data_IF_405151433803
#
_entry.id   IF_405151433803
#
_cell.length_a   1.000
_cell.length_b   1.000
_cell.length_c   1.000
_cell.angle_alpha   90.00
_cell.angle_beta   90.00
_cell.angle_gamma   90.00
#
_symmetry.space_group_name_H-M   'P 1'
#
loop_
_entity.id
_entity.type
_entity.pdbx_description
1 polymer ?
#
# COMPACT_ATOMS: atom_id res chain seq x y z
N UNK A 1 -4.21 -13.50 30.01
CA UNK A 1 -5.80 -13.15 30.12
C UNK A 1 -6.13 -12.25 28.84
N UNK A 2 -7.07 -13.37 28.02
CA UNK A 2 -7.52 -12.84 26.46
C UNK A 2 -8.25 -11.52 26.57
N UNK A 3 -8.14 -10.75 26.60
CA UNK A 3 -8.99 -9.87 26.17
C UNK A 3 -10.23 -9.88 25.16
N UNK A 4 -11.64 -10.10 25.85
CA UNK A 4 -12.54 -10.42 25.05
C UNK A 4 -12.81 -8.98 24.76
N UNK A 5 -12.52 -8.42 23.57
CA UNK A 5 -13.04 -6.52 23.32
C UNK A 5 -14.86 -6.72 22.68
N UNK A 6 -15.52 -6.18 22.97
CA UNK A 6 -17.02 -6.48 22.19
C UNK A 6 -16.62 -5.79 20.72
N UNK A 7 -17.28 -6.04 19.38
CA UNK A 7 -16.97 -5.34 18.35
C UNK A 7 -17.62 -3.97 17.72
N UNK A 8 -18.44 -3.73 19.05
CA UNK A 8 -19.50 -3.18 18.83
C UNK A 8 -19.14 -1.21 19.75
N UNK A 9 -18.30 -1.53 20.62
CA UNK A 9 -17.99 -0.94 21.41
C UNK A 9 -16.81 0.07 21.70
N UNK A 10 -15.72 -0.03 20.74
CA UNK A 10 -14.56 0.04 20.57
C UNK A 10 -14.22 0.95 19.86
N UNK A 11 -14.81 1.29 18.89
CA UNK A 11 -14.58 2.03 17.60
C UNK A 11 -14.06 3.68 18.32
N UNK A 12 -13.76 4.25 19.71
CA UNK A 12 -13.27 4.63 19.88
C UNK A 12 -11.85 5.21 20.32
N UNK A 13 -11.37 3.91 20.35
CA UNK A 13 -10.43 3.38 20.79
C UNK A 13 -9.02 3.56 19.92
N UNK A 14 -9.36 3.52 19.06
CA UNK A 14 -8.27 3.74 17.75
C UNK A 14 -7.95 4.90 17.08
N UNK A 15 -8.61 6.06 17.77
CA UNK A 15 -8.36 7.39 17.18
C UNK A 15 -7.42 8.12 17.97
N UNK A 16 -7.01 7.81 19.28
CA UNK A 16 -6.13 8.47 20.34
C UNK A 16 -4.82 8.69 19.14
N UNK A 17 -4.75 8.31 17.82
CA UNK A 17 -3.66 8.43 17.29
C UNK A 17 -1.92 9.97 17.98
N UNK A 18 -1.50 9.85 18.73
CA UNK A 18 -0.60 10.38 19.69
C UNK A 18 0.20 11.19 18.16
N UNK A 19 0.72 12.12 17.82
CA UNK A 19 1.43 12.11 16.35
C UNK A 19 2.79 11.87 16.75
N UNK A 20 3.52 11.31 17.92
CA UNK A 20 4.66 10.92 17.92
C UNK A 20 5.13 9.47 18.27
N UNK A 21 3.96 8.40 17.85
CA UNK A 21 4.93 7.11 17.89
C UNK A 21 5.84 6.57 16.85
N UNK A 22 6.99 6.67 16.99
CA UNK A 22 8.31 6.38 16.47
C UNK A 22 7.96 4.61 16.54
N UNK A 23 7.69 3.89 15.57
CA UNK A 23 7.56 2.46 15.24
C UNK A 23 9.03 1.74 15.17
N UNK A 24 9.18 0.86 16.36
CA UNK A 24 10.78 0.72 16.14
C UNK A 24 10.99 -0.45 14.95
N UNK A 25 12.10 -0.06 14.36
CA UNK A 25 11.97 -0.84 13.12
C UNK A 25 12.22 -2.37 13.38
N UNK A 26 12.12 -3.00 14.30
CA UNK A 26 11.59 -4.86 14.45
C UNK A 26 9.48 -4.51 14.51
N UNK A 27 8.92 -3.83 14.71
CA UNK A 27 7.82 -3.58 14.55
C UNK A 27 7.09 -3.28 13.59
N UNK A 28 8.07 -3.07 11.76
CA UNK A 28 7.39 -2.62 10.76
C UNK A 28 6.38 -3.81 10.37
N UNK A 29 6.80 -4.74 10.51
CA UNK A 29 6.54 -6.19 9.94
C UNK A 29 4.47 -6.35 10.20
N UNK A 30 4.71 -5.65 11.60
CA UNK A 30 3.64 -6.04 12.05
C UNK A 30 2.44 -4.92 12.18
N UNK A 31 3.01 -3.25 12.11
CA UNK A 31 2.70 -2.65 11.85
C UNK A 31 1.82 -3.05 10.14
N UNK A 32 2.85 -2.98 9.35
CA UNK A 32 2.52 -3.31 7.90
C UNK A 32 1.18 -4.04 7.83
N UNK A 33 1.47 -5.35 8.67
CA UNK A 33 0.78 -6.15 8.79
C UNK A 33 -0.69 -5.96 9.04
N UNK A 34 -0.71 -5.47 10.25
CA UNK A 34 -2.20 -4.53 11.06
C UNK A 34 -2.74 -3.57 10.04
N UNK A 35 -1.90 -2.82 9.34
CA UNK A 35 -2.36 -1.83 8.64
C UNK A 35 -3.43 -2.73 7.64
N UNK A 36 -3.29 -3.56 6.63
CA UNK A 36 -3.44 -4.28 5.84
C UNK A 36 -4.51 -4.90 6.65
N UNK A 37 -4.96 -5.34 7.77
CA UNK A 37 -5.97 -6.73 8.16
C UNK A 37 -7.46 -5.52 8.78
N UNK A 38 -6.55 -4.17 9.43
CA UNK A 38 -7.43 -2.92 9.55
C UNK A 38 -7.98 -2.57 8.40
N UNK A 39 -7.74 -2.04 6.92
CA UNK A 39 -8.18 -1.93 6.21
C UNK A 39 -9.42 -2.57 5.36
N UNK A 40 -8.86 -3.60 5.16
CA UNK A 40 -9.70 -5.22 4.90
C UNK A 40 -10.96 -5.58 5.77
N UNK A 41 -11.04 -5.34 7.12
CA UNK A 41 -11.59 -5.44 8.03
C UNK A 41 -12.50 -4.18 8.18
N UNK A 42 -12.48 -3.19 7.90
CA UNK A 42 -13.20 -2.08 7.66
C UNK A 42 -14.42 -2.46 6.90
N UNK A 43 -15.65 -2.12 6.97
CA UNK A 43 -16.98 -2.15 6.53
C UNK A 43 -17.10 -0.91 5.79
N UNK A 44 -16.90 -0.76 4.50
CA UNK A 44 -16.88 0.04 3.66
C UNK A 44 -17.74 -0.40 2.25
N UNK A 45 -18.45 0.14 1.76
CA UNK A 45 -19.56 0.34 0.98
C UNK A 45 -18.73 -0.30 -0.75
N UNK A 46 -19.23 -1.80 -1.29
CA UNK A 46 -18.74 -2.28 -2.31
C UNK A 46 -17.11 -2.94 -1.75
N UNK A 47 -17.03 -2.78 -0.53
CA UNK A 47 -15.89 -3.81 -0.37
C UNK A 47 -16.52 -5.42 0.61
N UNK A 48 -14.97 -6.07 -0.11
CA UNK A 48 -15.17 -7.76 0.95
C UNK A 48 -14.66 -6.93 2.27
N UNK A 49 -15.48 -7.59 3.59
CA UNK A 49 -14.96 -7.22 4.83
C UNK A 49 -15.36 -9.11 5.54
N UNK A 50 -15.03 -9.10 6.83
CA UNK A 50 -15.14 -10.58 7.78
C UNK A 50 -17.17 -10.56 7.53
N UNK A 51 -17.75 -11.69 7.03
CA UNK A 51 -18.90 -11.85 6.76
C UNK A 51 -19.61 -11.39 5.19
N UNK A 52 -18.93 -10.97 4.36
CA UNK A 52 -19.34 -10.17 3.22
C UNK A 52 -18.47 -10.63 1.93
N UNK A 53 -18.74 -11.15 0.94
CA UNK A 53 -17.57 -11.70 -0.09
C UNK A 53 -18.76 -11.52 -1.70
N UNK A 54 -17.74 -11.65 -2.08
CA UNK A 54 -17.67 -11.30 -3.74
C UNK A 54 -17.54 -12.89 -4.40
N UNK A 55 -18.31 -12.84 -5.09
CA UNK A 55 -18.66 -14.73 -6.22
C UNK A 55 -17.23 -14.94 -6.43
N UNK A 56 -15.92 -13.67 -6.52
CA UNK A 56 -14.59 -14.81 -6.82
C UNK A 56 -13.93 -14.19 -5.64
N UNK A 57 -13.47 -13.12 -4.93
CA UNK A 57 -13.07 -12.70 -3.61
C UNK A 57 -13.43 -12.48 -2.24
N UNK A 58 -12.65 -13.25 -1.51
CA UNK A 58 -12.95 -13.84 -0.08
C UNK A 58 -12.39 -12.98 0.68
N UNK A 59 -12.55 -12.70 1.87
CA UNK A 59 -11.71 -11.97 3.23
C UNK A 59 -10.07 -12.50 3.29
N UNK A 60 -10.51 -13.80 3.08
CA UNK A 60 -9.41 -14.67 3.22
C UNK A 60 -8.42 -14.50 2.31
N UNK A 61 -8.51 -13.85 1.51
CA UNK A 61 -7.99 -13.55 0.22
C UNK A 61 -6.89 -12.10 0.74
N UNK A 62 -7.85 -11.62 1.44
CA UNK A 62 -6.68 -10.21 1.38
C UNK A 62 -5.85 -9.99 2.56
N UNK A 63 -6.23 -11.65 3.42
CA UNK A 63 -5.45 -11.69 4.61
C UNK A 63 -3.87 -12.69 4.36
N UNK A 64 -4.57 -13.09 3.24
CA UNK A 64 -3.20 -14.13 2.73
C UNK A 64 -2.28 -13.02 1.88
N UNK A 65 -2.89 -12.11 1.32
CA UNK A 65 -2.28 -11.10 0.61
C UNK A 65 -1.65 -9.95 1.86
N UNK A 66 -1.93 -9.84 2.63
CA UNK A 66 -1.25 -8.85 3.48
C UNK A 66 0.07 -10.30 4.22
N UNK A 67 -0.42 -11.24 4.18
CA UNK A 67 0.60 -12.20 5.08
C UNK A 67 1.82 -11.87 3.52
N UNK A 68 1.90 -11.77 2.54
CA UNK A 68 2.81 -12.03 1.96
C UNK A 68 3.76 -11.26 1.66
N UNK A 69 2.71 -9.47 1.76
CA UNK A 69 3.72 -8.63 1.42
C UNK A 69 4.50 -7.90 2.58
N UNK A 70 4.39 -8.74 3.74
CA UNK A 70 4.25 -8.04 5.02
C UNK A 70 6.10 -8.42 5.07
N UNK A 71 6.86 -8.96 4.67
CA UNK A 71 8.08 -8.77 4.56
C UNK A 71 8.89 -8.15 3.74
N UNK A 72 8.16 -7.95 2.63
CA UNK A 72 9.46 -7.19 1.42
C UNK A 72 8.82 -5.76 1.45
N UNK A 73 7.33 -5.32 2.21
CA UNK A 73 7.38 -4.07 2.98
C UNK A 73 8.20 -3.47 3.42
N UNK A 74 8.73 -4.45 4.63
CA UNK A 74 9.22 -4.19 5.97
C UNK A 74 11.13 -4.21 5.61
N UNK A 75 10.84 -4.69 4.30
CA UNK A 75 12.63 -4.33 3.96
C UNK A 75 12.58 -3.23 2.19
N UNK A 76 11.80 -2.24 2.67
CA UNK A 76 11.54 -1.82 1.17
C UNK A 76 13.23 -0.19 1.37
N UNK A 77 13.87 -0.29 2.76
CA UNK A 77 14.65 0.49 2.78
C UNK A 77 15.94 0.24 2.62
N UNK A 78 16.06 -1.42 2.21
CA UNK A 78 16.88 -2.21 1.33
C UNK A 78 16.32 -2.06 -0.34
N UNK A 79 15.76 -2.25 -0.53
CA UNK A 79 15.19 -2.46 -1.67
C UNK A 79 14.76 -1.22 -2.52
N UNK A 80 14.58 -0.18 -1.75
CA UNK A 80 14.00 1.11 -2.89
C UNK A 80 12.38 0.50 -2.86
N UNK A 81 11.87 2.56 -3.19
CA UNK A 81 10.51 1.88 -3.25
C UNK A 81 9.36 0.98 -4.35
N UNK A 82 10.15 2.04 -5.55
CA UNK A 82 9.54 1.07 -6.71
C UNK A 82 9.79 -0.08 -6.49
N UNK A 83 10.56 -0.88 -6.59
CA UNK A 83 10.84 -2.45 -6.10
C UNK A 83 10.19 -3.06 -5.28
N UNK A 84 10.33 -2.40 -4.28
CA UNK A 84 9.17 -2.70 -2.99
C UNK A 84 7.94 -2.99 -3.10
N UNK A 85 7.01 -2.31 -4.17
CA UNK A 85 6.37 -2.36 -5.02
C UNK A 85 6.32 -3.25 -5.50
N UNK A 86 6.69 -3.81 -6.52
CA UNK A 86 6.49 -5.04 -7.78
C UNK A 86 6.68 -6.18 -6.96
N UNK A 87 7.48 -5.96 -6.28
CA UNK A 87 8.37 -7.30 -5.26
C UNK A 87 6.37 -8.09 -4.47
N UNK A 88 6.11 -6.78 -3.55
CA UNK A 88 4.98 -7.33 -2.93
C UNK A 88 3.89 -7.17 -4.16
N UNK A 89 3.62 -6.64 -5.15
CA UNK A 89 2.61 -7.28 -5.91
C UNK A 89 2.75 -8.87 -6.53
N UNK A 90 4.45 -8.82 -6.76
CA UNK A 90 4.69 -10.48 -7.15
C UNK A 90 4.08 -11.45 -5.84
N UNK A 91 4.69 -11.32 -4.90
CA UNK A 91 3.97 -11.87 -3.93
C UNK A 91 2.50 -12.16 -3.76
N UNK A 92 1.62 -10.94 -3.75
CA UNK A 92 0.51 -11.22 -3.93
C UNK A 92 -0.17 -12.38 -4.80
N UNK A 93 0.39 -12.02 -6.03
CA UNK A 93 -0.10 -13.02 -7.25
C UNK A 93 0.41 -14.26 -6.95
N UNK A 94 1.35 -14.66 -5.71
CA UNK A 94 1.94 -15.95 -5.86
C UNK A 94 0.89 -16.80 -4.93
N UNK A 95 -0.08 -15.89 -3.95
CA UNK A 95 -0.92 -16.54 -3.13
C UNK A 95 -2.91 -15.91 -3.64
N UNK A 96 -2.77 -15.04 -4.89
CA UNK A 96 -4.31 -14.68 -4.70
C UNK A 96 -4.35 -14.60 -6.17
N UNK A 97 -5.21 -14.80 -7.07
CA UNK A 97 -5.06 -13.87 -8.42
C UNK A 97 -5.77 -13.01 -8.82
N UNK A 98 -6.79 -12.21 -7.96
CA UNK A 98 -6.95 -11.13 -7.95
C UNK A 98 -5.93 -10.27 -7.60
N UNK A 99 -6.21 -9.01 -7.69
CA UNK A 99 -6.20 -7.62 -6.99
C UNK A 99 -6.53 -7.35 -5.89
N UNK A 100 -5.82 -7.70 -4.90
CA UNK A 100 -6.63 -7.30 -3.51
C UNK A 100 -6.31 -6.14 -2.82
N UNK A 101 -4.99 -5.55 -3.04
CA UNK A 101 -3.84 -4.69 -1.86
C UNK A 101 -2.86 -3.85 -3.00
N UNK A 102 -3.08 -4.04 -4.04
CA UNK A 102 -2.77 -2.63 -4.67
C UNK A 102 -2.63 -1.34 -4.29
N UNK A 103 -3.25 -0.70 -4.03
CA UNK A 103 -3.65 0.63 -3.71
C UNK A 103 -2.93 0.68 -2.01
N UNK A 104 -3.14 -0.60 -1.39
CA UNK A 104 -2.22 -0.68 -0.03
C UNK A 104 -0.51 -0.44 0.18
N UNK A 105 -0.39 -1.53 -1.13
CA UNK A 105 1.17 -1.68 -1.23
C UNK A 105 1.82 0.23 -1.68
N UNK A 106 0.68 0.82 -3.01
CA UNK A 106 1.37 2.07 -2.93
C UNK A 106 1.70 3.11 -1.97
N UNK A 107 0.33 2.96 -1.17
CA UNK A 107 0.92 3.52 0.23
C UNK A 107 1.47 3.50 0.96
N UNK A 108 1.61 2.34 1.48
CA UNK A 108 2.51 1.94 2.40
C UNK A 108 4.74 1.67 1.95
N UNK A 109 4.47 1.49 0.93
CA UNK A 109 6.04 1.12 0.25
C UNK A 109 6.73 2.77 0.86
N UNK A 110 6.19 3.51 0.35
CA UNK A 110 7.14 5.20 1.04
C UNK A 110 6.82 5.42 2.01
N UNK A 111 6.03 4.49 2.92
CA UNK A 111 6.20 5.08 4.48
C UNK A 111 6.90 4.08 5.53
N UNK A 112 6.99 3.14 4.91
CA UNK A 112 8.08 1.92 5.22
C UNK A 112 9.61 2.09 4.81
N UNK A 113 9.89 2.90 4.00
CA UNK A 113 11.29 3.79 3.53
C UNK A 113 11.69 4.71 4.53
N UNK A 114 10.69 5.66 5.24
CA UNK A 114 10.90 6.27 6.48
C UNK A 114 12.05 5.89 7.16
N UNK A 115 13.05 6.14 7.40
CA UNK A 115 14.02 5.64 8.38
C UNK A 115 13.14 5.46 10.13
N UNK A 116 14.15 4.36 10.62
CA UNK A 116 13.13 4.21 11.95
C UNK A 116 13.40 5.65 12.87
N UNK A 117 14.44 6.09 13.07
CA UNK A 117 14.90 7.25 14.06
C UNK A 117 14.26 8.84 13.87
N UNK A 118 13.03 8.74 12.50
CA UNK A 118 12.62 9.93 12.03
C UNK A 118 11.18 9.90 12.00
N UNK A 119 10.52 10.86 12.39
CA UNK A 119 8.83 10.40 13.00
C UNK A 119 7.89 10.40 10.61
N UNK A 120 6.92 9.95 11.02
CA UNK A 120 6.60 9.75 9.62
C UNK A 120 6.28 10.86 9.03
N UNK A 121 5.53 12.09 9.51
CA UNK A 121 5.77 12.92 9.29
C UNK A 121 6.72 14.18 8.60
N UNK A 122 8.03 14.04 9.25
CA UNK A 122 9.38 14.54 8.81
C UNK A 122 9.83 13.56 7.75
N UNK A 123 9.65 12.26 7.54
CA UNK A 123 10.44 11.78 7.11
C UNK A 123 9.87 11.25 5.79
N UNK A 124 8.58 11.67 5.42
CA UNK A 124 8.22 11.33 4.14
C UNK A 124 8.38 11.81 3.32
N UNK A 125 8.19 13.53 3.03
CA UNK A 125 8.33 14.74 1.89
C UNK A 125 9.95 14.08 1.63
N UNK A 126 10.72 13.78 1.84
CA UNK A 126 11.88 13.60 2.09
C UNK A 126 12.25 12.21 1.13
N UNK A 127 11.49 11.06 1.51
CA UNK A 127 11.07 9.70 0.36
C UNK A 127 10.35 10.04 -0.59
N UNK A 128 9.62 10.84 -0.68
CA UNK A 128 8.71 11.40 -1.85
C UNK A 128 9.69 12.49 -2.81
N UNK A 129 10.48 12.92 -2.16
CA UNK A 129 10.98 13.95 -3.11
C UNK A 129 12.51 12.98 -3.58
N UNK A 130 12.69 11.98 -2.83
CA UNK A 130 14.34 11.02 -3.65
C UNK A 130 14.04 10.20 -4.79
N UNK A 131 12.40 10.21 -4.76
CA UNK A 131 12.00 9.04 -5.94
C UNK A 131 12.36 9.23 -7.10
N UNK A 132 12.92 7.80 -7.92
CA UNK A 132 13.82 7.76 -9.00
C UNK A 132 12.90 7.94 -10.61
N UNK A 133 13.16 7.68 -11.24
CA UNK A 133 12.69 7.38 -12.24
C UNK A 133 12.25 5.37 -12.44
N UNK A 134 13.85 4.95 -11.95
CA UNK A 134 13.83 2.96 -11.98
C UNK A 134 12.30 3.31 -10.40
N UNK A 135 12.11 4.14 -9.82
CA UNK A 135 10.92 3.27 -8.94
C UNK A 135 9.88 3.46 -9.81
N UNK A 136 9.53 4.63 -10.64
CA UNK A 136 8.59 4.28 -11.79
C UNK A 136 8.31 3.62 -12.57
N UNK A 137 9.56 2.96 -13.13
CA UNK A 137 9.62 1.79 -14.08
C UNK A 137 8.63 0.95 -13.56
N UNK A 138 9.84 0.18 -12.41
CA UNK A 138 8.94 -1.28 -10.99
C UNK A 138 7.81 -0.56 -10.89
N UNK A 139 7.30 0.67 -10.59
CA UNK A 139 5.93 0.92 -10.28
C UNK A 139 4.83 0.63 -10.99
N UNK A 140 4.82 1.08 -12.60
CA UNK A 140 4.11 0.75 -13.91
C UNK A 140 4.25 -0.76 -13.93
N UNK A 141 5.49 -1.63 -13.80
CA UNK A 141 5.40 -2.95 -13.78
C UNK A 141 4.09 -3.73 -13.00
N UNK A 142 4.50 -3.07 -11.86
CA UNK A 142 3.47 -3.65 -10.81
C UNK A 142 2.20 -3.86 -11.23
N UNK A 143 1.82 -2.11 -11.90
CA UNK A 143 0.45 -1.42 -11.92
C UNK A 143 -0.11 -2.79 -13.01
N UNK A 144 0.53 -3.10 -14.31
CA UNK A 144 0.30 -3.90 -15.31
C UNK A 144 0.28 -5.68 -14.71
N UNK A 145 0.97 -5.64 -13.52
CA UNK A 145 0.66 -6.92 -13.00
C UNK A 145 -0.02 -7.21 -12.26
N UNK A 146 -0.57 -6.39 -11.24
CA UNK A 146 -1.93 -6.37 -10.70
C UNK A 146 -3.54 -6.42 -11.44
N UNK A 147 -3.30 -5.89 -12.54
CA UNK A 147 -4.12 -5.62 -13.30
C UNK A 147 -5.46 -4.84 -12.42
N UNK A 148 -5.57 -4.02 -12.21
CA UNK A 148 -6.84 -3.48 -11.36
C UNK A 148 -7.81 -3.11 -12.65
N UNK A 149 -9.13 -3.51 -12.31
CA UNK A 149 -10.15 -3.00 -12.66
C UNK A 149 -10.29 -1.22 -12.92
N UNK A 150 -10.67 -0.92 -13.97
CA UNK A 150 -10.90 0.41 -14.50
C UNK A 150 -9.47 1.07 -14.85
N UNK A 151 -8.79 0.43 -15.35
CA UNK A 151 -7.62 1.02 -15.96
C UNK A 151 -7.66 1.27 -16.92
N UNK A 152 -7.84 2.65 -17.39
CA UNK A 152 -8.45 3.46 -18.85
C UNK A 152 -7.02 3.68 -19.12
N UNK A 153 -7.33 4.12 -20.19
CA UNK A 153 -6.08 5.03 -20.87
C UNK A 153 -6.08 6.32 -20.45
N UNK A 154 -4.77 7.21 -20.57
CA UNK A 154 -4.32 8.37 -20.07
C UNK A 154 -3.53 9.35 -21.13
N UNK A 155 -3.69 10.39 -21.54
CA UNK A 155 -3.05 11.17 -22.41
C UNK A 155 -1.62 11.37 -21.92
N UNK A 156 -1.49 11.74 -20.62
CA UNK A 156 -0.21 11.58 -19.71
C UNK A 156 -0.25 10.36 -18.31
N UNK A 157 1.06 10.18 -18.44
CA UNK A 157 1.76 9.20 -17.12
C UNK A 157 0.62 7.91 -17.49
N UNK A 158 0.58 7.40 -18.16
CA UNK A 158 -0.42 6.02 -18.74
C UNK A 158 0.68 5.26 -18.71
N UNK A 159 0.05 4.09 -17.58
CA UNK A 159 1.03 2.75 -17.05
C UNK A 159 0.59 2.02 -18.40
N UNK A 160 -0.05 2.24 -19.22
CA UNK A 160 0.08 1.03 -20.02
C UNK A 160 1.21 1.05 -21.33
N UNK A 161 1.90 2.51 -21.20
CA UNK A 161 2.74 3.04 -21.77
C UNK A 161 4.45 1.99 -21.57
N UNK A 162 4.90 2.04 -22.69
CA UNK A 162 6.56 1.41 -22.83
C UNK A 162 7.25 1.64 -21.07
N UNK A 163 7.37 3.18 -20.74
CA UNK A 163 8.13 3.17 -20.01
C UNK A 163 7.54 5.08 -19.68
N UNK A 164 7.60 5.11 -18.13
CA UNK A 164 7.45 6.59 -17.54
C UNK A 164 8.41 7.70 -18.27
N UNK A 165 7.69 9.14 -18.24
CA UNK A 165 8.53 10.01 -18.78
C UNK A 165 8.99 11.06 -17.84
N UNK A 166 9.40 10.55 -16.44
CA UNK A 166 9.72 10.78 -15.23
C UNK A 166 9.78 9.95 -13.72
N UNK A 167 10.22 11.21 -12.82
CA UNK A 167 10.38 10.06 -11.56
C UNK A 167 8.70 9.45 -11.17
N UNK A 168 8.84 8.64 -10.10
CA UNK A 168 7.81 8.34 -9.63
C UNK A 168 6.60 9.39 -9.18
N UNK A 169 7.69 10.25 -8.36
CA UNK A 169 6.56 11.58 -7.86
C UNK A 169 5.79 12.53 -9.30
N UNK A 170 6.83 12.38 -9.84
CA UNK A 170 6.47 13.06 -11.10
C UNK A 170 5.09 12.87 -12.04
N UNK A 171 5.37 11.02 -12.10
CA UNK A 171 4.41 10.50 -12.93
C UNK A 171 3.01 10.53 -11.86
N UNK A 172 3.07 10.23 -11.05
CA UNK A 172 2.31 10.84 -9.79
C UNK A 172 1.24 11.97 -9.77
N UNK A 173 2.05 13.01 -9.60
CA UNK A 173 1.66 14.31 -9.82
C UNK A 173 0.79 14.56 -10.71
N UNK A 174 1.21 13.98 -12.45
CA UNK A 174 0.27 13.64 -13.50
C UNK A 174 -1.16 13.27 -13.38
N UNK A 175 -1.07 12.35 -12.30
CA UNK A 175 -2.06 11.46 -11.94
C UNK A 175 -3.21 12.02 -11.47
N UNK A 176 -2.60 12.87 -10.46
CA UNK A 176 -3.23 13.32 -8.98
C UNK A 176 -4.34 13.67 -9.33
N UNK A 177 -4.96 14.74 -10.28
CA UNK A 177 -6.35 15.05 -10.55
C UNK A 177 -7.82 14.08 -10.83
N UNK A 178 -7.16 12.21 -11.41
CA UNK A 178 -7.88 11.56 -11.61
C UNK A 178 -7.90 10.02 -10.42
N UNK A 179 -6.69 10.28 -9.72
CA UNK A 179 -6.33 9.23 -8.88
C UNK A 179 -6.23 9.47 -7.73
N UNK A 180 -7.27 8.88 -6.62
CA UNK A 180 -6.84 9.18 -5.28
C UNK A 180 -5.13 8.46 -4.53
N UNK A 181 -4.65 7.54 -5.06
CA UNK A 181 -3.82 6.97 -4.55
C UNK A 181 -2.29 8.06 -5.19
N UNK A 182 -2.51 8.51 -6.12
CA UNK A 182 -1.66 9.25 -7.00
C UNK A 182 -1.57 10.59 -6.40
N UNK A 183 -2.59 11.21 -5.92
CA UNK A 183 -2.68 12.28 -5.50
C UNK A 183 -2.13 12.51 -4.12
N UNK A 184 -1.86 11.13 -3.07
CA UNK A 184 -1.01 11.21 -1.66
C UNK A 184 0.59 10.95 -2.17
N UNK A 185 1.13 11.41 -3.38
CA UNK A 185 2.29 11.34 -3.47
C UNK A 185 2.55 12.91 -4.27
N UNK A 186 1.70 13.78 -4.58
CA UNK A 186 1.31 15.14 -4.65
C UNK A 186 1.63 16.22 -3.64
#
# INVERSE_FOLDING_TARGET
>A
ALCTADPKTDFNLYYDFEPRCRVPAANIQECVHRACLLEATAQKPGNVHPGESFEHVAYEDFVASADAITSVLANTRNLGVGKSILESVKATRNVCEHNTNLGIILLLAPLTAVPADVSLPEGIEAVLSGLTRDDAEHTYEAIRLAQPRGLGTADSADVTASSPDGTLAEVMSQAADRDAVARQYA
#
